data_IF_693582615391
#
_entry.id   IF_693582615391
#
_cell.length_a   1.000
_cell.length_b   1.000
_cell.length_c   1.000
_cell.angle_alpha   90.00
_cell.angle_beta   90.00
_cell.angle_gamma   90.00
#
_symmetry.space_group_name_H-M   'P 1'
#
loop_
_entity.id
_entity.type
_entity.pdbx_description
1 polymer ?
#
# COMPACT_ATOMS: atom_id res chain seq x y z
N UNK A 1 2.64 -13.44 0.02
CA UNK A 1 2.60 -12.55 -1.57
C UNK A 1 3.81 -11.49 -1.23
N UNK A 2 4.80 -11.38 -0.73
CA UNK A 2 6.18 -10.51 -0.63
C UNK A 2 7.01 -11.46 -2.04
N UNK A 3 6.73 -12.30 -2.49
CA UNK A 3 7.51 -12.76 -3.97
C UNK A 3 7.56 -11.78 -4.82
N UNK A 4 9.08 -11.39 -5.33
CA UNK A 4 9.42 -10.45 -6.84
C UNK A 4 8.32 -11.24 -7.79
N UNK A 5 8.07 -12.27 -8.24
CA UNK A 5 7.12 -13.06 -8.49
C UNK A 5 6.42 -14.41 -8.17
N UNK A 6 5.42 -14.86 -8.68
CA UNK A 6 4.35 -15.82 -8.43
C UNK A 6 4.74 -16.91 -9.66
N UNK A 7 5.07 -18.11 -9.18
CA UNK A 7 4.38 -19.23 -9.98
C UNK A 7 3.39 -19.79 -9.78
N UNK A 8 2.93 -20.71 -10.33
CA UNK A 8 1.67 -21.66 -10.18
C UNK A 8 1.59 -21.88 -8.77
N UNK A 9 2.82 -23.05 -8.29
CA UNK A 9 2.89 -23.51 -6.79
C UNK A 9 2.65 -22.37 -6.12
N UNK A 10 3.51 -21.20 -5.96
CA UNK A 10 3.30 -20.31 -4.82
C UNK A 10 1.80 -19.55 -4.95
N UNK A 11 0.73 -19.53 -5.77
CA UNK A 11 -0.47 -19.18 -6.11
C UNK A 11 -0.67 -20.37 -5.07
N UNK A 12 -0.69 -21.65 -5.66
CA UNK A 12 -1.42 -22.57 -5.03
C UNK A 12 -1.42 -22.41 -3.85
N UNK A 13 0.00 -22.78 -3.09
CA UNK A 13 0.37 -22.27 -1.48
C UNK A 13 -0.57 -21.11 -1.11
N UNK A 14 -0.85 -19.97 -1.63
CA UNK A 14 -1.62 -18.68 -1.01
C UNK A 14 -2.82 -19.33 -0.99
N UNK A 15 -3.26 -20.10 -1.81
CA UNK A 15 -4.85 -20.07 -1.61
C UNK A 15 -5.07 -21.75 -0.96
N UNK A 16 -4.41 -22.96 -0.52
CA UNK A 16 -3.92 -23.81 0.78
C UNK A 16 -3.88 -22.98 2.02
N UNK A 17 -3.34 -21.73 2.29
CA UNK A 17 -3.17 -21.31 3.10
C UNK A 17 -4.51 -20.60 3.26
N UNK A 18 -4.90 -19.57 2.50
CA UNK A 18 -6.24 -19.13 2.55
C UNK A 18 -7.32 -20.12 3.36
N UNK A 19 -7.82 -21.18 2.45
CA UNK A 19 -8.34 -22.07 2.72
C UNK A 19 -8.32 -22.73 4.32
N UNK A 20 -7.03 -22.84 4.90
CA UNK A 20 -6.68 -23.76 5.70
C UNK A 20 -7.23 -22.51 7.35
N UNK A 21 -6.46 -20.97 6.54
CA UNK A 21 -7.11 -20.26 7.59
C UNK A 21 -8.75 -20.29 7.85
N UNK A 22 -9.26 -20.29 6.77
CA UNK A 22 -10.95 -20.30 6.63
C UNK A 22 -11.72 -21.19 7.48
N UNK A 23 -10.87 -22.56 7.24
CA UNK A 23 -11.60 -24.13 7.97
C UNK A 23 -11.34 -23.77 9.39
N UNK A 24 -10.52 -23.11 10.23
CA UNK A 24 -10.07 -22.98 10.89
C UNK A 24 -10.71 -21.63 11.94
N UNK A 25 -10.77 -20.39 11.45
CA UNK A 25 -10.69 -19.43 12.01
C UNK A 25 -12.32 -19.32 12.87
N UNK A 26 -12.92 -19.84 12.74
CA UNK A 26 -14.44 -20.06 13.69
C UNK A 26 -13.74 -20.52 15.01
N UNK A 27 -12.85 -21.12 15.82
CA UNK A 27 -12.39 -21.29 16.81
C UNK A 27 -12.06 -19.54 17.66
N UNK A 28 -11.88 -18.93 16.93
CA UNK A 28 -11.63 -17.36 17.62
C UNK A 28 -13.11 -17.01 18.00
N UNK A 29 -14.25 -17.46 17.59
CA UNK A 29 -15.75 -17.22 17.49
C UNK A 29 -16.37 -17.65 18.90
N UNK A 30 -15.89 -19.32 18.42
CA UNK A 30 -16.08 -20.22 20.25
C UNK A 30 -15.80 -19.76 21.15
N UNK A 31 -14.45 -19.25 20.99
CA UNK A 31 -13.55 -18.57 22.10
C UNK A 31 -13.97 -17.43 22.63
N UNK A 32 -14.90 -16.62 21.83
CA UNK A 32 -15.10 -15.31 22.67
C UNK A 32 -14.16 -14.25 22.37
N UNK A 33 -13.41 -14.49 21.37
CA UNK A 33 -12.47 -13.91 21.00
C UNK A 33 -12.85 -12.32 19.80
N UNK A 34 -13.39 -13.38 18.89
CA UNK A 34 -14.40 -11.88 18.06
C UNK A 34 -15.45 -12.45 17.51
N UNK A 35 -16.48 -11.54 17.36
CA UNK A 35 -17.77 -11.55 17.09
C UNK A 35 -18.18 -12.22 15.23
N UNK A 36 -17.15 -12.12 14.56
CA UNK A 36 -17.53 -12.27 13.29
C UNK A 36 -15.84 -11.96 12.38
N UNK A 37 -15.77 -12.65 11.56
CA UNK A 37 -14.35 -11.88 10.43
C UNK A 37 -14.90 -10.98 9.46
N UNK A 38 -15.98 -10.30 9.36
CA UNK A 38 -16.77 -9.86 8.12
C UNK A 38 -15.39 -8.36 8.01
N UNK A 39 -14.30 -8.60 7.45
CA UNK A 39 -13.17 -7.94 7.57
C UNK A 39 -12.88 -7.51 5.90
N UNK A 40 -13.02 -6.48 5.27
CA UNK A 40 -13.13 -6.40 3.95
C UNK A 40 -12.08 -6.93 3.13
N UNK A 41 -10.90 -6.41 4.16
CA UNK A 41 -9.48 -6.61 4.01
C UNK A 41 -9.05 -8.45 3.59
N UNK A 42 -9.64 -9.32 4.70
CA UNK A 42 -9.81 -10.41 4.54
C UNK A 42 -10.58 -11.01 3.23
N UNK A 43 -11.54 -10.47 3.15
CA UNK A 43 -12.76 -11.28 1.89
C UNK A 43 -11.26 -10.82 0.93
N UNK A 44 -10.98 -9.73 0.87
CA UNK A 44 -10.23 -9.03 -0.41
C UNK A 44 -9.03 -10.54 -0.70
N UNK A 45 -8.26 -10.62 -0.11
CA UNK A 45 -7.06 -11.94 -0.05
C UNK A 45 -7.68 -13.12 -0.44
N UNK A 46 -9.11 -13.23 -1.06
CA UNK A 46 -9.83 -14.33 -1.56
C UNK A 46 -9.02 -14.20 -3.10
N UNK A 47 -9.87 -12.62 -3.47
CA UNK A 47 -9.36 -12.29 -5.15
C UNK A 47 -7.76 -12.23 -5.61
N UNK A 48 -6.88 -12.70 -4.28
CA UNK A 48 -5.40 -12.32 -4.74
C UNK A 48 -4.51 -12.83 -6.01
N UNK A 49 -5.29 -14.70 -5.78
CA UNK A 49 -4.65 -15.71 -6.79
C UNK A 49 -5.41 -14.97 -8.20
N UNK A 50 -6.30 -14.38 -8.31
CA UNK A 50 -6.87 -13.91 -9.49
C UNK A 50 -6.42 -12.85 -10.16
N UNK A 51 -6.15 -11.51 -9.06
CA UNK A 51 -5.52 -10.49 -9.26
C UNK A 51 -4.06 -10.98 -9.62
N UNK A 52 -3.40 -11.81 -8.94
CA UNK A 52 -2.22 -11.72 -9.50
C UNK A 52 -2.20 -12.37 -10.86
N UNK A 53 -2.95 -13.10 -11.60
CA UNK A 53 -2.86 -14.04 -12.42
C UNK A 53 -3.20 -12.86 -14.26
N UNK A 54 -3.80 -12.31 -13.40
CA UNK A 54 -4.75 -10.49 -14.12
C UNK A 54 -3.69 -9.58 -14.50
N UNK A 55 -3.13 -9.53 -13.29
CA UNK A 55 -2.33 -8.07 -13.24
C UNK A 55 -1.24 -7.94 -12.75
N UNK A 56 -0.38 -9.30 -12.23
CA UNK A 56 1.04 -9.56 -12.19
C UNK A 56 1.10 -9.32 -10.35
N UNK A 57 2.29 -8.88 -10.06
CA UNK A 57 2.81 -9.61 -8.59
C UNK A 57 1.85 -7.69 -8.10
N UNK A 58 1.81 -8.06 -6.70
CA UNK A 58 0.35 -7.25 -5.83
C UNK A 58 1.77 -5.67 -5.44
N UNK A 59 3.05 -5.78 -5.56
CA UNK A 59 4.49 -4.70 -5.44
C UNK A 59 3.74 -3.62 -6.25
N UNK A 60 3.09 -3.39 -7.15
CA UNK A 60 2.77 -2.35 -8.05
C UNK A 60 1.66 -2.08 -7.52
N UNK A 61 0.92 -2.35 -6.61
CA UNK A 61 -0.64 -2.27 -6.53
C UNK A 61 -0.72 -1.26 -4.64
N UNK A 62 0.37 -1.42 -4.11
CA UNK A 62 0.21 -1.10 -3.06
C UNK A 62 0.35 0.49 -3.22
N UNK A 63 -0.37 0.88 -1.92
CA UNK A 63 -0.58 3.00 -1.70
C UNK A 63 1.08 3.07 -1.05
N UNK A 64 2.17 2.49 -1.06
CA UNK A 64 3.24 2.83 -0.33
C UNK A 64 3.95 4.07 -1.52
N UNK A 65 4.06 3.72 -2.05
CA UNK A 65 4.50 4.99 -3.15
C UNK A 65 4.11 6.28 -3.16
N UNK A 66 2.99 6.35 -3.60
CA UNK A 66 1.81 7.21 -3.40
C UNK A 66 1.78 7.81 -1.76
N UNK A 67 1.75 7.37 -0.63
CA UNK A 67 2.41 8.03 0.28
C UNK A 67 3.21 8.58 0.58
N UNK A 68 4.74 7.76 0.14
CA UNK A 68 6.19 8.35 -0.20
C UNK A 68 6.06 9.71 -0.52
N UNK A 69 5.57 9.87 -1.64
CA UNK A 69 5.30 11.08 -2.66
C UNK A 69 4.22 12.01 -1.99
N UNK A 70 3.63 11.90 -0.84
CA UNK A 70 2.15 12.80 -0.36
C UNK A 70 3.33 13.07 1.37
N UNK A 71 4.26 12.50 1.78
CA UNK A 71 5.28 12.95 2.60
C UNK A 71 6.07 14.23 1.95
N UNK A 72 6.58 13.79 0.64
CA UNK A 72 7.65 14.81 0.33
C UNK A 72 7.08 15.71 -0.24
N UNK A 73 5.86 15.82 -0.76
CA UNK A 73 5.19 16.64 -1.98
C UNK A 73 4.12 17.37 -0.96
N UNK A 74 3.60 16.59 0.28
CA UNK A 74 2.49 17.54 0.85
C UNK A 74 2.86 18.48 2.24
N UNK A 75 3.47 17.19 2.89
CA UNK A 75 3.38 17.04 4.29
C UNK A 75 4.71 18.06 4.87
N UNK A 76 5.70 17.74 4.07
CA UNK A 76 7.18 18.33 4.04
C UNK A 76 7.08 20.01 4.04
N UNK A 77 6.05 20.04 2.35
CA UNK A 77 5.69 21.06 1.72
C UNK A 77 4.79 22.08 2.88
N UNK A 78 4.15 21.36 3.38
CA UNK A 78 2.91 22.12 4.48
C UNK A 78 3.68 22.60 5.55
N UNK A 79 4.69 21.67 6.14
CA UNK A 79 5.10 21.70 7.33
C UNK A 79 6.58 23.45 6.91
N UNK A 80 6.88 23.89 6.33
CA UNK A 80 7.78 24.54 5.76
C UNK A 80 7.06 25.60 5.45
N UNK A 81 5.74 25.79 5.35
CA UNK A 81 4.89 27.47 5.41
C UNK A 81 4.19 27.59 6.30
N UNK A 82 3.78 29.51 6.75
CA UNK A 82 3.30 29.37 7.93
C UNK A 82 1.55 29.24 8.04
N UNK A 83 1.13 28.07 7.45
CA UNK A 83 0.26 27.55 7.87
C UNK A 83 -1.30 28.60 7.18
N UNK A 84 -0.73 30.09 6.61
CA UNK A 84 -1.98 30.86 6.06
C UNK A 84 -1.81 30.79 4.49
N UNK A 85 -2.76 30.66 3.72
CA UNK A 85 -2.72 30.45 2.30
C UNK A 85 -1.75 29.46 1.51
N UNK A 86 -1.48 28.27 2.45
CA UNK A 86 -0.41 27.51 2.32
C UNK A 86 -0.34 26.98 0.89
N UNK A 87 -1.62 26.71 0.41
CA UNK A 87 -1.54 26.17 -1.35
C UNK A 87 -0.52 26.83 -1.97
N UNK A 88 -0.64 28.07 -2.18
CA UNK A 88 0.52 28.89 -2.77
C UNK A 88 1.86 29.28 -2.77
N UNK A 89 2.09 28.49 -1.37
CA UNK A 89 3.57 28.41 -0.45
C UNK A 89 4.21 26.76 -0.49
N UNK A 90 3.33 26.08 -0.55
CA UNK A 90 3.89 24.93 -0.64
C UNK A 90 4.32 24.68 -2.48
N UNK A 91 3.53 25.02 -3.38
CA UNK A 91 3.44 25.09 -4.86
C UNK A 91 4.98 25.84 -4.79
N UNK A 92 5.12 27.45 -4.19
CA UNK A 92 6.51 28.26 -4.65
C UNK A 92 7.49 27.19 -3.83
N UNK A 93 7.31 26.34 -2.67
CA UNK A 93 8.26 25.50 -2.45
C UNK A 93 8.76 24.39 -2.92
N UNK A 94 7.64 23.53 -3.45
CA UNK A 94 8.05 22.49 -4.40
C UNK A 94 8.62 22.89 -5.71
N UNK A 95 8.72 24.13 -6.26
CA UNK A 95 9.36 24.94 -7.44
C UNK A 95 10.82 25.09 -6.85
N UNK A 96 10.90 25.22 -5.54
CA UNK A 96 12.30 25.43 -5.89
C UNK A 96 13.01 24.23 -5.23
N UNK A 97 12.43 23.23 -4.45
CA UNK A 97 13.36 22.15 -4.02
C UNK A 97 13.44 20.99 -5.91
N UNK A 98 13.01 21.44 -6.40
CA UNK A 98 12.78 20.85 -8.07
C UNK A 98 14.57 21.55 -8.41
N UNK A 99 13.72 22.80 -8.75
CA UNK A 99 15.37 23.30 -9.19
C UNK A 99 16.33 23.26 -8.86
N UNK A 100 16.57 23.00 -7.26
CA UNK A 100 17.87 22.64 -6.60
C UNK A 100 18.37 21.14 -7.06
N UNK A 101 17.48 20.42 -7.10
CA UNK A 101 17.77 19.10 -7.80
C UNK A 101 18.21 19.01 -8.62
N UNK A 102 17.33 19.93 -10.11
CA UNK A 102 18.11 19.53 -11.47
C UNK A 102 19.50 20.54 -11.39
N UNK A 103 19.63 21.22 -10.75
CA UNK A 103 21.04 22.14 -10.43
C UNK A 103 21.99 21.10 -9.91
N UNK A 104 21.87 20.31 -9.10
CA UNK A 104 22.39 19.11 -8.30
C UNK A 104 22.91 17.94 -9.06
N UNK A 105 21.77 17.83 -10.08
CA UNK A 105 22.07 16.44 -11.35
C UNK A 105 23.09 17.07 -12.35
N UNK A 106 23.30 18.66 -12.48
CA UNK A 106 24.35 19.34 -13.73
C UNK A 106 25.27 19.06 -13.38
N UNK A 107 25.70 19.43 -12.11
CA UNK A 107 27.22 20.26 -11.43
C UNK A 107 27.89 18.70 -11.18
#
# INVERSE_FOLDING_TARGET
AQYPCHSSETLHSLDEALDLFHANKDIFIQLGIRNNFNLPKLHAARHYHLMITLFGTTDNYNTEYTEHLHIDLAKDAYCATNHQDEFLQMTRWLERKEKVLWHQKYV
#
